data_IF_072189973953
#
_entry.id   IF_072189973953
#
_cell.length_a   1.000
_cell.length_b   1.000
_cell.length_c   1.000
_cell.angle_alpha   90.00
_cell.angle_beta   90.00
_cell.angle_gamma   90.00
#
_symmetry.space_group_name_H-M   'P 1'
#
loop_
_entity.id
_entity.type
_entity.pdbx_description
1 polymer ?
#
# COMPACT_ATOMS: atom_id res chain seq x y z
N UNK A 1 18.17 -2.69 -15.78
CA UNK A 1 17.84 -2.80 -14.73
C UNK A 1 17.29 -1.50 -13.81
N UNK A 2 15.54 -1.12 -13.68
CA UNK A 2 15.02 0.54 -13.10
C UNK A 2 14.80 0.35 -12.12
N UNK A 3 14.78 1.88 -11.67
CA UNK A 3 13.82 1.91 -10.41
C UNK A 3 12.76 2.60 -10.88
N UNK A 4 11.79 2.19 -10.31
CA UNK A 4 9.92 2.47 -10.46
C UNK A 4 9.52 2.76 -9.05
N UNK A 5 8.65 4.14 -9.04
CA UNK A 5 8.46 4.97 -7.80
C UNK A 5 6.48 4.64 -8.12
N UNK A 6 5.87 3.93 -7.14
CA UNK A 6 4.71 4.23 -7.11
C UNK A 6 3.66 5.35 -6.27
N UNK A 7 3.67 6.13 -6.29
CA UNK A 7 3.26 6.79 -5.26
C UNK A 7 1.44 6.80 -5.62
N UNK A 8 0.99 6.45 -3.98
CA UNK A 8 -0.34 6.35 -4.03
C UNK A 8 -0.82 6.98 -2.87
N UNK A 9 -2.16 7.66 -3.04
CA UNK A 9 -2.73 8.49 -1.69
C UNK A 9 -3.08 8.01 -0.47
N UNK A 10 -3.38 6.71 -0.81
CA UNK A 10 -3.96 5.34 0.73
C UNK A 10 -3.09 4.21 0.36
N UNK A 11 -3.48 3.26 1.45
CA UNK A 11 -2.85 2.43 2.08
C UNK A 11 -4.32 1.19 1.11
N UNK A 12 -4.31 0.43 -0.05
CA UNK A 12 -5.17 -0.51 -0.84
C UNK A 12 -4.94 0.21 -2.22
N UNK A 13 -4.98 1.33 -2.83
CA UNK A 13 -4.54 1.94 -3.78
C UNK A 13 -3.86 1.87 -4.79
N UNK A 14 -2.68 1.09 -3.92
CA UNK A 14 -1.46 0.36 -4.52
C UNK A 14 -2.22 -1.05 -5.59
N UNK A 15 -2.75 -1.84 -4.49
CA UNK A 15 -3.39 -3.29 -4.51
C UNK A 15 -4.63 -3.17 -5.71
N UNK A 16 -5.13 -2.06 -5.22
CA UNK A 16 -6.20 -1.71 -7.10
C UNK A 16 -6.34 -1.29 -7.96
N UNK A 17 -4.98 -0.65 -8.39
CA UNK A 17 -4.49 0.10 -9.36
C UNK A 17 -3.35 -0.61 -10.08
N UNK A 18 -2.23 -0.80 -9.57
CA UNK A 18 -1.06 -1.01 -9.81
C UNK A 18 -0.31 -2.53 -9.52
N UNK A 19 -0.91 -3.00 -8.84
CA UNK A 19 -0.38 -4.33 -7.90
C UNK A 19 0.02 -5.42 -9.45
N UNK A 20 -0.56 -5.52 -10.29
CA UNK A 20 0.04 -6.66 -11.41
C UNK A 20 0.83 -5.52 -12.15
N UNK A 21 0.87 -4.36 -12.16
CA UNK A 21 2.19 -3.72 -12.67
C UNK A 21 3.58 -3.67 -11.81
N UNK A 22 3.36 -3.50 -10.80
CA UNK A 22 4.64 -3.51 -9.97
C UNK A 22 4.56 -4.99 -9.39
N UNK A 23 3.70 -6.00 -9.70
CA UNK A 23 4.55 -7.51 -9.84
C UNK A 23 5.51 -7.62 -10.52
N UNK A 24 4.94 -7.68 -11.73
CA UNK A 24 5.51 -7.81 -13.28
C UNK A 24 6.70 -7.39 -13.21
N UNK A 25 6.94 -5.78 -12.59
CA UNK A 25 8.10 -5.35 -13.10
C UNK A 25 9.08 -5.58 -11.74
N UNK A 26 8.82 -5.96 -10.60
CA UNK A 26 9.88 -7.22 -9.33
C UNK A 26 9.81 -8.09 -10.66
N UNK A 27 9.18 -9.13 -11.11
CA UNK A 27 9.47 -10.47 -11.67
C UNK A 27 10.65 -10.44 -12.99
N UNK A 28 10.59 -8.96 -13.72
CA UNK A 28 11.37 -8.74 -14.93
C UNK A 28 12.88 -8.03 -13.97
N UNK A 29 12.76 -8.44 -12.87
CA UNK A 29 14.01 -8.01 -11.93
C UNK A 29 14.57 -6.41 -11.80
N UNK A 30 13.17 -5.30 -11.75
CA UNK A 30 13.44 -4.10 -11.85
C UNK A 30 13.31 -3.91 -9.85
N UNK A 31 14.04 -3.15 -9.49
CA UNK A 31 13.74 -2.15 -8.37
C UNK A 31 12.20 -1.66 -8.22
N UNK A 32 11.44 -2.06 -7.37
CA UNK A 32 9.86 -1.47 -7.12
C UNK A 32 9.83 -0.65 -5.67
N UNK A 33 9.79 0.51 -5.45
CA UNK A 33 9.34 1.31 -4.67
C UNK A 33 7.98 1.94 -4.41
N UNK A 34 7.33 0.97 -3.46
CA UNK A 34 6.03 1.72 -3.14
C UNK A 34 5.84 2.96 -1.92
N UNK A 35 5.31 4.15 -2.37
CA UNK A 35 5.33 5.16 -1.22
C UNK A 35 3.75 5.44 -1.32
N UNK A 36 3.32 5.19 0.27
CA UNK A 36 1.71 5.49 0.37
C UNK A 36 1.73 7.15 0.67
N UNK A 37 0.91 8.07 0.07
CA UNK A 37 0.85 8.98 1.00
C UNK A 37 0.42 9.98 2.36
N UNK A 38 -0.69 8.75 2.69
CA UNK A 38 -1.29 9.17 4.10
C UNK A 38 -1.50 7.49 4.46
N UNK A 39 -1.97 7.59 6.57
CA UNK A 39 -2.06 6.52 6.72
C UNK A 39 -3.32 5.86 6.60
N UNK A 40 -4.22 6.66 6.07
CA UNK A 40 -5.86 6.44 5.57
C UNK A 40 -6.51 5.94 6.76
N UNK A 41 -6.39 6.84 7.76
CA UNK A 41 -6.92 6.66 8.89
C UNK A 41 -8.20 7.23 9.33
N UNK A 42 -8.89 8.36 8.21
CA UNK A 42 -9.78 8.39 8.18
C UNK A 42 -10.81 8.19 7.35
N UNK A 43 -10.38 6.59 7.11
CA UNK A 43 -11.36 5.61 5.93
C UNK A 43 -12.41 5.77 6.66
N UNK A 44 -13.39 5.10 6.00
CA UNK A 44 -14.80 4.48 5.78
C UNK A 44 -14.79 3.92 7.43
N UNK A 45 -14.26 2.89 7.62
CA UNK A 45 -13.89 1.81 8.11
C UNK A 45 -13.74 2.04 10.08
N UNK A 46 -13.01 3.82 10.15
CA UNK A 46 -12.82 4.13 10.97
C UNK A 46 -13.52 3.75 12.43
N UNK A 47 -14.86 4.07 11.88
CA UNK A 47 -16.21 4.18 12.78
C UNK A 47 -16.21 2.00 14.01
N UNK A 48 -15.57 0.86 12.98
CA UNK A 48 -14.97 0.10 13.78
C UNK A 48 -14.46 -0.18 14.47
N UNK A 49 -13.11 0.90 14.29
CA UNK A 49 -12.00 0.94 15.48
C UNK A 49 -12.30 1.34 16.67
N UNK A 50 -12.25 1.08 17.70
CA UNK A 50 -12.51 1.93 18.80
C UNK A 50 -11.60 2.24 19.74
N UNK A 51 -10.09 2.69 19.36
CA UNK A 51 -9.96 4.10 19.44
C UNK A 51 -9.19 4.80 18.09
N UNK A 52 -8.49 6.38 18.50
CA UNK A 52 -8.15 6.37 17.22
C UNK A 52 -6.56 6.01 16.71
N UNK A 53 -6.37 6.00 15.35
CA UNK A 53 -4.98 6.04 15.14
C UNK A 53 -5.29 4.20 14.59
N UNK A 54 -5.85 3.28 15.32
CA UNK A 54 -5.99 1.44 15.40
C UNK A 54 -6.46 1.31 13.68
N UNK A 55 -7.18 1.83 12.99
CA UNK A 55 -7.04 2.07 11.55
C UNK A 55 -5.67 1.94 10.77
N UNK A 56 -5.28 3.48 11.22
CA UNK A 56 -3.47 3.86 10.78
C UNK A 56 -2.73 2.47 10.83
N UNK A 57 -2.87 2.13 11.91
CA UNK A 57 -2.02 0.73 12.27
C UNK A 57 -2.26 -0.38 11.34
N UNK A 58 -3.82 -0.83 11.58
CA UNK A 58 -4.22 -2.06 11.00
C UNK A 58 -4.17 -1.92 8.80
N UNK A 59 -3.88 -0.76 8.50
CA UNK A 59 -3.98 -0.12 7.20
C UNK A 59 -2.45 -1.01 7.19
N UNK A 60 -1.12 -0.13 7.90
CA UNK A 60 -0.06 -0.16 7.39
C UNK A 60 0.45 -1.59 7.66
N UNK A 61 0.20 -2.21 8.69
CA UNK A 61 0.24 -4.20 8.61
C UNK A 61 -0.53 -4.43 7.48
N UNK A 62 -1.09 -4.31 7.33
CA UNK A 62 -2.19 -4.74 5.77
C UNK A 62 -1.50 -4.09 4.44
N UNK A 63 -0.83 -2.84 4.12
CA UNK A 63 0.45 -2.40 3.28
C UNK A 63 0.86 -3.17 3.11
N UNK A 64 2.31 -3.56 4.16
CA UNK A 64 3.04 -4.26 4.32
C UNK A 64 2.77 -5.60 3.68
N UNK A 65 1.69 -6.18 4.46
CA UNK A 65 1.52 -7.57 3.69
C UNK A 65 1.14 -7.82 2.21
N UNK A 66 0.48 -6.66 1.79
CA UNK A 66 0.28 -6.51 0.37
C UNK A 66 1.51 -6.09 -0.63
N UNK A 67 2.12 -5.49 0.27
CA UNK A 67 3.69 -5.02 -0.91
C UNK A 67 4.49 -6.30 -0.71
N UNK A 68 4.57 -7.23 -0.08
CA UNK A 68 5.52 -8.71 0.31
C UNK A 68 4.77 -9.47 -0.93
N UNK A 69 3.63 -9.30 -0.77
CA UNK A 69 3.22 -10.21 -1.98
C UNK A 69 3.30 -10.10 -3.48
N UNK A 70 4.07 -8.45 -4.02
CA UNK A 70 4.38 -8.57 -4.94
C UNK A 70 5.57 -8.71 -5.58
#
# INVERSE_FOLDING_TARGET
>A
MATLVFLHAHPDDEALFTAGTMARASAEGHRVVLVVATSGDQGLAAGHFGEPHQLAETRAAELEQSARAL
#
